data_IF_287875938063
#
_entry.id   IF_287875938063
#
_cell.length_a   1.000
_cell.length_b   1.000
_cell.length_c   1.000
_cell.angle_alpha   90.00
_cell.angle_beta   90.00
_cell.angle_gamma   90.00
#
_symmetry.space_group_name_H-M   'P 1'
#
loop_
_entity.id
_entity.type
_entity.pdbx_description
1 polymer ?
#
# COMPACT_ATOMS: atom_id res chain seq x y z
N UNK A 1 -12.87 11.54 9.34
CA UNK A 1 -11.48 11.07 9.10
C UNK A 1 -11.02 9.23 8.66
N UNK A 2 -11.93 8.96 7.02
CA UNK A 2 -12.14 7.72 7.10
C UNK A 2 -11.18 6.49 6.71
N UNK A 3 -10.87 5.19 7.32
CA UNK A 3 -9.89 4.68 7.39
C UNK A 3 -9.28 4.46 5.54
N UNK A 4 -10.13 4.09 4.44
CA UNK A 4 -9.95 4.32 3.35
C UNK A 4 -8.88 5.09 3.02
N UNK A 5 -7.93 4.47 1.73
CA UNK A 5 -7.37 5.24 1.34
C UNK A 5 -7.74 5.89 -0.12
N UNK A 6 -8.48 7.18 0.42
CA UNK A 6 -9.41 7.94 -1.02
C UNK A 6 -8.67 8.32 -2.20
N UNK A 7 -7.44 8.29 -1.84
CA UNK A 7 -6.00 8.96 -2.53
C UNK A 7 -6.54 8.37 -4.22
N UNK A 8 -6.73 9.03 -5.54
CA UNK A 8 -6.57 8.67 -6.86
C UNK A 8 -5.63 8.11 -7.50
N UNK A 9 -5.77 6.74 -8.15
CA UNK A 9 -5.01 5.89 -8.60
C UNK A 9 -4.25 6.74 -9.82
N UNK A 10 -2.76 6.30 -9.85
CA UNK A 10 -1.99 6.39 -10.64
C UNK A 10 -1.08 5.20 -10.81
N UNK A 11 -0.49 5.53 -12.77
CA UNK A 11 0.12 4.25 -13.28
C UNK A 11 1.05 4.20 -12.47
N UNK A 12 1.54 2.75 -12.20
CA UNK A 12 2.75 2.38 -11.71
C UNK A 12 4.00 2.50 -12.52
N UNK A 13 4.10 3.42 -12.93
CA UNK A 13 5.55 3.17 -13.90
C UNK A 13 7.20 4.31 -13.10
N UNK A 14 8.15 3.88 -13.56
CA UNK A 14 9.31 5.08 -13.23
C UNK A 14 9.12 6.70 -13.59
N UNK A 15 8.01 7.18 -14.37
CA UNK A 15 7.62 8.11 -14.58
C UNK A 15 7.04 9.14 -13.23
N UNK A 16 5.88 8.51 -13.25
CA UNK A 16 4.99 8.77 -11.85
C UNK A 16 5.80 8.45 -10.70
N UNK A 17 6.61 7.36 -10.34
CA UNK A 17 7.57 7.39 -9.22
C UNK A 17 8.44 8.47 -9.25
N UNK A 18 8.87 8.50 -10.11
CA UNK A 18 10.30 9.97 -9.95
C UNK A 18 9.68 11.18 -9.92
N UNK A 19 8.69 11.18 -9.81
CA UNK A 19 7.81 12.72 -9.53
C UNK A 19 7.28 12.84 -8.54
N UNK A 20 7.17 11.39 -7.54
CA UNK A 20 6.81 11.40 -5.94
C UNK A 20 7.75 12.07 -5.05
N UNK A 21 7.49 12.88 -4.32
CA UNK A 21 8.50 13.55 -2.93
C UNK A 21 9.24 11.98 -2.21
N UNK A 22 10.19 12.25 -2.02
CA UNK A 22 10.97 11.15 -1.43
C UNK A 22 10.74 11.39 0.30
N UNK A 23 8.92 10.78 0.50
CA UNK A 23 8.89 10.68 1.77
C UNK A 23 8.21 9.88 2.44
N UNK A 24 8.08 9.57 3.86
CA UNK A 24 7.59 8.72 4.54
C UNK A 24 6.25 8.17 4.46
N UNK A 25 5.22 7.00 3.87
CA UNK A 25 3.98 6.83 3.97
C UNK A 25 3.90 5.83 4.02
N UNK A 26 2.40 5.43 3.58
CA UNK A 26 1.38 4.27 3.23
C UNK A 26 1.06 4.17 1.69
N UNK A 27 1.21 2.80 1.07
CA UNK A 27 0.49 2.89 -0.34
C UNK A 27 -0.47 1.82 -0.58
N UNK A 28 -1.33 1.65 -1.31
CA UNK A 28 -1.52 0.38 -2.45
C UNK A 28 -1.24 0.35 -3.52
N UNK A 29 -0.55 -1.24 -3.91
CA UNK A 29 -0.79 -1.79 -5.72
C UNK A 29 -1.82 -2.33 -6.07
N UNK A 30 -2.28 -2.25 -7.13
CA UNK A 30 -3.41 -3.09 -7.68
C UNK A 30 -2.99 -3.10 -8.84
N UNK A 31 -4.14 -4.07 -9.79
CA UNK A 31 -4.29 -4.57 -10.76
C UNK A 31 -4.42 -3.90 -11.62
N UNK A 32 -5.10 -3.68 -13.36
CA UNK A 32 -5.59 -3.17 -13.63
C UNK A 32 -7.21 -3.09 -13.73
N UNK A 33 -7.62 -3.87 -12.55
CA UNK A 33 -8.98 -3.83 -12.45
C UNK A 33 -9.34 -3.12 -11.27
N UNK A 34 -8.68 -3.15 -10.54
CA UNK A 34 -8.75 -2.02 -9.35
C UNK A 34 -8.55 -3.36 -8.41
N UNK A 35 -7.96 -4.63 -8.55
CA UNK A 35 -7.89 -5.44 -7.52
C UNK A 35 -6.23 -5.13 -6.47
N UNK A 36 -6.65 -4.89 -5.22
CA UNK A 36 -5.20 -4.72 -4.17
C UNK A 36 -4.17 -6.10 -4.03
N UNK A 37 -3.08 -5.97 -4.98
CA UNK A 37 -1.96 -6.73 -4.65
C UNK A 37 -1.12 -6.71 -3.81
N UNK A 38 -0.74 -5.50 -3.31
CA UNK A 38 0.18 -5.39 -1.67
C UNK A 38 -0.79 -3.84 -1.57
N UNK A 39 -0.38 -3.67 0.20
CA UNK A 39 -0.74 -2.75 1.18
C UNK A 39 1.09 -3.06 1.90
N UNK A 40 1.65 -1.67 1.77
CA UNK A 40 2.92 -1.57 2.05
C UNK A 40 3.07 -0.30 2.43
N UNK A 41 4.54 0.06 3.26
CA UNK A 41 4.57 1.36 3.83
C UNK A 41 6.10 1.89 3.04
N UNK A 42 6.48 3.01 3.16
CA UNK A 42 7.46 3.58 2.88
C UNK A 42 7.98 3.99 4.14
N UNK A 43 9.13 3.28 5.26
CA UNK A 43 9.77 3.59 6.62
C UNK A 43 11.10 4.85 6.62
N UNK A 44 11.21 5.15 7.83
CA UNK A 44 12.49 5.19 8.06
C UNK A 44 13.71 4.28 7.46
N UNK A 45 13.73 3.16 7.13
CA UNK A 45 14.92 2.28 6.47
C UNK A 45 14.93 2.80 5.03
N UNK A 46 13.88 3.10 4.60
CA UNK A 46 14.12 2.97 3.16
C UNK A 46 14.73 4.29 2.34
N UNK A 47 15.93 4.12 1.84
CA UNK A 47 16.38 5.34 0.83
C UNK A 47 15.73 5.49 0.10
N UNK A 48 15.61 7.15 -0.07
CA UNK A 48 14.02 7.81 -1.09
C UNK A 48 12.75 7.60 -0.78
N UNK A 49 12.44 6.64 0.48
CA UNK A 49 11.49 7.17 0.82
C UNK A 49 10.16 6.03 -0.22
N UNK A 50 9.09 6.92 -0.84
CA UNK A 50 8.17 6.12 -1.16
C UNK A 50 8.60 5.70 -2.41
N UNK A 51 9.67 6.69 -3.12
CA UNK A 51 10.21 6.30 -4.53
C UNK A 51 10.42 4.86 -4.62
N UNK A 52 11.49 4.66 -3.57
CA UNK A 52 12.40 3.06 -3.81
C UNK A 52 11.23 2.23 -3.10
N UNK A 53 10.31 2.21 -2.21
CA UNK A 53 9.14 1.54 -1.89
C UNK A 53 8.41 0.96 -3.12
N UNK A 54 7.68 2.26 -4.11
CA UNK A 54 7.22 1.22 -4.95
C UNK A 54 8.03 0.75 -6.30
N UNK A 55 9.31 1.08 -6.15
CA UNK A 55 10.21 0.51 -7.51
C UNK A 55 10.39 -1.08 -6.95
N UNK A 56 10.60 -1.35 -5.66
CA UNK A 56 10.57 -2.66 -5.01
C UNK A 56 8.93 -3.23 -5.36
N UNK A 57 8.17 -2.84 -5.48
CA UNK A 57 7.04 -3.27 -5.67
C UNK A 57 6.35 -3.60 -7.29
N UNK A 58 7.41 -3.14 -7.92
CA UNK A 58 7.74 -3.25 -9.70
C UNK A 58 8.77 -4.51 -9.92
N UNK A 59 9.29 -4.69 -8.98
CA UNK A 59 10.38 -5.81 -8.88
C UNK A 59 9.80 -7.16 -8.60
N UNK A 60 8.53 -6.75 -7.24
CA UNK A 60 8.13 -8.05 -6.82
C UNK A 60 7.15 -8.46 -7.35
N UNK A 61 6.23 -7.89 -8.02
CA UNK A 61 5.07 -8.00 -8.35
C UNK A 61 5.19 -7.98 -10.17
N UNK A 62 6.07 -7.47 -11.09
CA UNK A 62 5.89 -7.47 -11.84
C UNK A 62 4.58 -6.61 -12.56
N UNK A 63 4.51 -7.39 -14.37
CA UNK A 63 3.51 -6.93 -14.80
C UNK A 63 2.01 -7.12 -14.25
N UNK A 64 1.95 -7.73 -12.96
CA UNK A 64 0.47 -7.62 -12.61
C UNK A 64 0.27 -6.77 -11.85
N UNK A 65 1.21 -5.71 -10.91
CA UNK A 65 0.70 -4.62 -10.21
C UNK A 65 0.96 -3.45 -11.79
N UNK A 66 0.15 -2.51 -12.08
CA UNK A 66 -0.59 -1.76 -12.79
C UNK A 66 -0.53 -0.02 -12.94
N UNK A 67 -1.17 -0.33 -11.29
CA UNK A 67 -1.23 0.90 -10.88
C UNK A 67 -1.17 1.38 -9.21
N UNK A 68 -0.87 2.51 -8.63
CA UNK A 68 -0.66 2.66 -7.27
C UNK A 68 -1.27 3.77 -7.20
N UNK A 69 -1.74 3.88 -5.62
CA UNK A 69 -2.16 5.02 -4.37
C UNK A 69 -1.26 4.85 -3.54
N UNK A 70 -0.86 6.49 -2.60
CA UNK A 70 0.11 6.69 -1.63
C UNK A 70 -0.82 7.75 -0.94
N UNK A 71 -0.62 7.70 0.35
CA UNK A 71 -0.66 9.07 1.71
C UNK A 71 0.82 9.09 2.22
N UNK A 72 1.15 10.11 2.28
CA UNK A 72 2.45 10.71 2.67
C UNK A 72 2.04 10.83 4.22
N UNK A 73 2.80 10.03 5.07
CA UNK A 73 2.66 10.43 6.39
C UNK A 73 3.44 9.60 7.49
N UNK A 74 3.87 10.38 8.72
CA UNK A 74 4.51 10.19 9.74
C UNK A 74 4.06 8.82 10.37
N UNK A 75 2.72 8.64 10.35
CA UNK A 75 2.21 7.37 11.34
C UNK A 75 2.31 6.52 10.19
N UNK A 76 3.54 5.87 9.55
CA UNK A 76 2.59 5.15 8.53
C UNK A 76 2.43 3.57 8.88
N UNK A 77 3.44 3.36 9.78
CA UNK A 77 3.13 2.18 10.63
C UNK A 77 1.68 1.71 11.29
N UNK A 78 1.00 2.34 11.94
CA UNK A 78 -0.61 2.42 12.39
C UNK A 78 -1.59 2.74 11.55
N UNK A 79 -1.25 3.52 10.45
CA UNK A 79 -1.90 3.52 9.40
C UNK A 79 -1.71 2.30 8.27
N UNK A 80 -0.63 2.09 8.08
CA UNK A 80 -0.80 0.41 7.56
C UNK A 80 -1.25 -0.64 8.07
N UNK A 81 -1.19 -1.08 9.24
CA UNK A 81 -2.15 -1.58 10.04
C UNK A 81 -3.40 -1.58 9.57
N UNK A 82 -4.39 -0.20 9.71
CA UNK A 82 -5.56 0.18 9.80
C UNK A 82 -6.10 -0.44 8.30
N UNK A 83 -4.69 -0.34 7.21
CA UNK A 83 -5.53 -0.84 6.16
C UNK A 83 -5.53 -1.81 5.85
N UNK A 84 -4.83 -2.63 6.49
CA UNK A 84 -4.60 -4.16 6.05
C UNK A 84 -5.61 -4.81 7.38
N UNK A 85 -6.29 -3.99 8.44
CA UNK A 85 -7.52 -4.59 9.08
C UNK A 85 -8.79 -4.41 8.04
N UNK A 86 -8.57 -3.08 7.50
CA UNK A 86 -9.70 -2.65 6.40
C UNK A 86 -9.46 -3.94 5.24
N UNK A 87 -8.21 -4.39 4.82
CA UNK A 87 -8.67 -5.33 3.50
C UNK A 87 -9.39 -6.47 3.97
N UNK A 88 -8.76 -6.95 5.21
CA UNK A 88 -9.28 -8.33 5.83
C UNK A 88 -10.46 -8.56 6.23
N UNK A 89 -11.19 -6.99 6.57
CA UNK A 89 -12.72 -6.56 6.54
C UNK A 89 -13.81 -7.01 5.38
N UNK A 90 -13.15 -6.18 4.41
CA UNK A 90 -13.51 -6.25 3.26
C UNK A 90 -13.94 -7.37 2.03
N UNK A 91 -12.49 -8.40 2.36
CA UNK A 91 -12.32 -9.05 1.41
C UNK A 91 -12.15 -10.40 2.05
N UNK A 92 -11.90 -10.78 3.45
CA UNK A 92 -11.53 -11.71 4.15
C UNK A 92 -10.30 -12.31 4.53
N UNK A 93 -9.40 -11.96 3.80
CA UNK A 93 -8.32 -12.09 3.39
C UNK A 93 -7.11 -10.84 3.55
N UNK A 94 -5.88 -11.42 3.50
CA UNK A 94 -4.93 -9.84 3.01
C UNK A 94 -4.31 -10.38 1.76
N UNK A 95 -3.95 -9.53 1.43
CA UNK A 95 -2.75 -9.83 -0.03
C UNK A 95 -1.84 -10.90 0.06
N UNK A 96 -1.41 -11.33 -1.18
CA UNK A 96 -0.08 -12.58 -0.81
C UNK A 96 0.76 -11.83 -0.19
N UNK A 97 1.51 -10.72 -0.51
CA UNK A 97 2.90 -10.34 -0.04
C UNK A 97 2.26 -10.11 1.14
N UNK A 98 1.25 -9.88 2.24
CA UNK A 98 1.17 -9.31 3.66
C UNK A 98 -0.11 -10.56 4.35
N UNK A 99 -0.10 -11.81 3.64
CA UNK A 99 -0.72 -12.86 4.73
C UNK A 99 -0.34 -13.13 5.46
N UNK A 100 1.09 -13.43 5.91
CA UNK A 100 1.35 -13.46 7.15
C UNK A 100 1.24 -12.63 8.31
N UNK A 101 1.05 -11.57 7.90
CA UNK A 101 0.07 -10.75 8.70
C UNK A 101 -1.09 -10.46 9.36
N UNK A 102 -1.90 -11.44 8.67
CA UNK A 102 -3.27 -11.71 8.97
C UNK A 102 -3.80 -11.89 10.70
N UNK A 103 -2.59 -12.23 11.23
CA UNK A 103 -2.35 -13.07 12.95
C UNK A 103 -2.02 -11.91 13.71
N UNK A 104 -1.68 -10.95 12.95
CA UNK A 104 -1.19 -9.67 13.88
C UNK A 104 -1.98 -8.89 13.96
N UNK A 105 -2.37 -8.66 12.35
CA UNK A 105 -3.34 -7.16 12.63
C UNK A 105 -4.87 -7.58 13.87
N UNK A 106 -5.53 -6.46 14.09
CA UNK A 106 -6.41 -6.55 14.61
C UNK A 106 -7.71 -6.43 13.77
N UNK A 107 -8.73 -6.44 14.42
CA UNK A 107 -10.58 -7.32 13.31
C UNK A 107 -10.84 -5.61 13.57
N UNK A 108 -11.32 -5.04 12.50
CA UNK A 108 -12.27 -4.43 12.54
C UNK A 108 -13.63 -4.81 12.61
N UNK A 109 -14.84 -4.73 13.70
CA UNK A 109 -16.14 -4.86 13.50
C UNK A 109 -16.81 -4.21 12.64
N UNK A 110 -18.13 -5.08 12.20
CA UNK A 110 -19.00 -4.19 11.64
C UNK A 110 -19.63 -3.10 12.13
N UNK A 111 -20.13 -2.11 12.13
CA UNK A 111 -20.67 -0.70 12.38
C UNK A 111 -22.11 -1.21 12.32
#
# INVERSE_FOLDING_TARGET
MGIRLDKPWQPLDSTAIDALPAQLGVYQVADSGGTVLSVGYAGARELFGMQSALQREIEQLGAAATQFRCEFTSNYRSRWDELLMLHLADYGELPEPQRDQAARVGRLSPA
#
